data_IF_374846798286
#
_entry.id   IF_374846798286
#
_cell.length_a   1.000
_cell.length_b   1.000
_cell.length_c   1.000
_cell.angle_alpha   90.00
_cell.angle_beta   90.00
_cell.angle_gamma   90.00
#
_symmetry.space_group_name_H-M   'P 1'
#
loop_
_entity.id
_entity.type
_entity.pdbx_description
1 polymer ?
#
# COMPACT_ATOMS: atom_id res chain seq x y z
N UNK A 1 4.67 22.37 90.35
CA UNK A 1 5.93 23.18 89.97
C UNK A 1 5.89 22.79 88.01
N UNK A 2 5.09 23.63 87.36
CA UNK A 2 5.59 23.94 86.22
C UNK A 2 5.47 25.46 85.72
N UNK A 3 6.47 25.71 84.92
CA UNK A 3 6.68 27.13 84.84
C UNK A 3 6.30 27.86 83.69
N UNK A 4 5.55 28.75 83.34
CA UNK A 4 4.34 29.22 82.03
C UNK A 4 5.46 30.14 81.40
N UNK A 5 4.82 29.79 79.94
CA UNK A 5 5.24 29.97 79.16
C UNK A 5 5.26 31.28 78.23
N UNK A 6 6.02 32.17 78.11
CA UNK A 6 5.97 33.09 77.11
C UNK A 6 5.54 33.33 75.82
N UNK A 7 4.19 33.81 75.57
CA UNK A 7 3.26 34.41 74.18
C UNK A 7 4.18 35.65 73.62
N UNK A 8 5.47 35.60 73.07
CA UNK A 8 5.12 37.25 71.95
C UNK A 8 4.15 36.81 70.62
N UNK A 9 3.86 38.42 70.55
CA UNK A 9 3.08 38.91 69.34
C UNK A 9 3.92 38.85 68.22
N UNK A 10 3.31 38.19 66.89
CA UNK A 10 3.13 38.61 65.86
C UNK A 10 2.87 39.88 65.09
N UNK A 11 3.49 40.31 64.92
CA UNK A 11 3.38 41.78 64.15
C UNK A 11 2.79 41.20 62.70
N UNK A 12 1.74 41.40 62.55
CA UNK A 12 1.11 41.40 60.85
C UNK A 12 1.19 42.71 59.97
N UNK A 13 2.47 42.56 59.49
CA UNK A 13 2.25 43.82 58.47
C UNK A 13 1.63 43.52 57.02
N UNK A 14 0.67 44.39 56.94
CA UNK A 14 -0.04 44.54 55.54
C UNK A 14 0.76 45.03 54.58
N UNK A 15 1.45 44.49 53.86
CA UNK A 15 1.94 44.81 52.76
C UNK A 15 0.80 45.24 51.37
N UNK A 16 0.34 46.18 51.21
CA UNK A 16 -0.53 46.38 49.71
C UNK A 16 0.28 46.63 48.95
N UNK A 17 0.51 45.59 47.92
CA UNK A 17 0.96 45.55 46.61
C UNK A 17 0.21 46.22 45.68
N UNK A 18 0.10 47.35 44.65
CA UNK A 18 -1.13 47.94 43.95
C UNK A 18 -0.01 47.34 42.60
N UNK A 19 -0.74 46.23 42.07
CA UNK A 19 -1.11 45.48 40.69
C UNK A 19 -1.02 46.90 39.79
N UNK A 20 0.00 47.49 39.16
CA UNK A 20 -0.38 47.57 37.61
C UNK A 20 -0.65 46.71 36.47
N UNK A 21 -1.97 46.93 36.23
CA UNK A 21 -1.70 45.98 34.62
C UNK A 21 -0.92 46.87 33.81
N UNK A 22 -0.10 46.50 33.21
CA UNK A 22 0.43 47.23 31.92
C UNK A 22 -0.51 46.55 30.41
N UNK A 23 -1.04 46.81 29.68
CA UNK A 23 -1.79 46.41 29.25
C UNK A 23 -1.02 46.32 27.67
N UNK A 24 0.19 45.13 27.69
CA UNK A 24 0.43 45.17 26.40
C UNK A 24 -0.09 44.80 25.17
N UNK A 25 -0.88 45.21 24.46
CA UNK A 25 -1.20 44.81 22.86
C UNK A 25 -0.44 44.05 22.17
N UNK A 26 -0.58 42.62 22.68
CA UNK A 26 0.65 42.03 21.46
C UNK A 26 -0.46 42.26 19.98
N UNK A 27 -0.13 42.97 19.24
CA UNK A 27 -0.23 43.14 18.02
C UNK A 27 0.54 41.91 17.56
N UNK A 28 -0.17 40.97 17.16
CA UNK A 28 -0.09 39.06 16.68
C UNK A 28 -0.19 39.62 15.16
N UNK A 29 0.89 39.23 14.35
CA UNK A 29 1.15 39.42 13.11
C UNK A 29 0.04 38.43 12.55
N UNK A 30 -0.64 38.47 11.95
CA UNK A 30 -1.88 37.34 11.10
C UNK A 30 -0.87 36.77 10.20
N UNK A 31 -0.16 35.57 11.06
CA UNK A 31 0.93 34.71 9.61
C UNK A 31 -0.79 34.33 8.81
N UNK A 32 -0.63 34.55 7.52
CA UNK A 32 -1.24 33.69 6.57
C UNK A 32 -0.66 32.89 6.44
N UNK A 33 -1.84 31.64 7.17
CA UNK A 33 -2.22 30.32 7.11
C UNK A 33 -2.09 29.89 5.30
N UNK A 34 -0.64 30.36 4.57
CA UNK A 34 -1.10 29.65 3.53
C UNK A 34 0.12 29.09 3.07
N UNK A 35 -0.22 27.86 2.92
CA UNK A 35 1.13 27.41 2.04
C UNK A 35 1.87 26.30 3.37
N UNK A 36 1.12 25.27 3.62
CA UNK A 36 1.66 24.31 4.34
C UNK A 36 1.02 23.00 4.03
N UNK A 37 1.05 22.83 2.66
CA UNK A 37 0.95 21.72 1.82
C UNK A 37 1.79 21.26 0.48
N UNK A 38 3.01 22.10 0.77
CA UNK A 38 4.00 22.25 -0.15
C UNK A 38 5.54 20.75 -0.12
N UNK A 39 4.95 20.19 1.00
CA UNK A 39 6.48 19.24 0.71
C UNK A 39 6.08 18.02 0.59
N UNK A 40 4.90 17.17 -0.05
CA UNK A 40 4.40 16.15 -0.18
C UNK A 40 4.80 15.92 -1.98
N UNK A 41 4.53 16.21 -2.70
CA UNK A 41 5.19 16.28 -4.34
C UNK A 41 6.21 14.90 -4.36
N UNK A 42 7.00 15.21 -3.88
CA UNK A 42 8.00 13.91 -4.53
C UNK A 42 7.85 12.65 -4.13
N UNK A 43 7.21 12.25 -3.08
CA UNK A 43 7.18 10.87 -2.83
C UNK A 43 6.04 10.43 -3.65
N UNK A 44 5.00 11.20 -4.15
CA UNK A 44 4.13 10.88 -5.19
C UNK A 44 4.77 10.27 -6.06
N UNK A 45 5.60 11.53 -6.59
CA UNK A 45 5.64 11.97 -8.09
C UNK A 45 6.60 10.61 -7.88
N UNK A 46 7.52 10.26 -7.68
CA UNK A 46 8.43 9.00 -7.63
C UNK A 46 8.10 7.83 -7.02
N UNK A 47 8.27 6.99 -7.99
CA UNK A 47 7.66 5.28 -7.28
C UNK A 47 8.92 4.95 -7.61
N UNK A 48 9.56 4.44 -6.30
CA UNK A 48 10.89 3.28 -6.36
C UNK A 48 10.46 2.64 -5.43
N UNK A 49 10.73 1.18 -5.92
CA UNK A 49 10.10 -0.43 -5.56
C UNK A 49 11.51 -1.40 -5.60
N UNK A 50 11.71 -1.61 -4.14
CA UNK A 50 12.63 -3.19 -4.03
C UNK A 50 12.27 -3.83 -4.89
N UNK A 51 12.67 -4.63 -5.94
CA UNK A 51 12.32 -6.20 -6.52
C UNK A 51 13.74 -6.84 -6.56
N UNK A 52 13.55 -8.18 -6.64
CA UNK A 52 14.43 -9.21 -6.78
C UNK A 52 13.56 -10.27 -7.23
N UNK A 53 15.11 -11.14 -8.08
CA UNK A 53 14.34 -12.63 -8.84
C UNK A 53 15.40 -12.85 -8.31
N UNK A 54 15.20 -14.52 -8.27
CA UNK A 54 16.01 -15.95 -8.46
C UNK A 54 16.72 -15.64 -9.40
N UNK A 55 17.88 -15.82 -9.24
CA UNK A 55 19.39 -16.24 -10.55
C UNK A 55 18.47 -17.25 -11.65
N UNK A 56 18.10 -18.59 -10.88
CA UNK A 56 17.72 -19.42 -11.79
C UNK A 56 15.99 -19.85 -11.45
N UNK A 57 16.05 -20.41 -13.02
CA UNK A 57 14.36 -21.08 -13.11
C UNK A 57 14.10 -21.92 -11.59
N UNK A 58 12.65 -22.46 -11.27
CA UNK A 58 12.38 -23.29 -10.46
C UNK A 58 12.81 -24.73 -11.24
N UNK A 59 13.40 -25.83 -11.03
CA UNK A 59 13.45 -26.96 -11.41
C UNK A 59 12.24 -27.67 -11.91
N UNK A 60 11.88 -27.89 -13.24
CA UNK A 60 11.21 -28.37 -13.85
C UNK A 60 10.14 -27.35 -14.38
N UNK A 61 10.61 -26.00 -14.58
CA UNK A 61 9.72 -24.71 -15.33
C UNK A 61 10.32 -24.69 -17.09
N UNK A 62 9.54 -24.37 -17.96
CA UNK A 62 10.14 -24.32 -19.17
C UNK A 62 11.40 -23.64 -19.38
N UNK A 63 11.36 -22.61 -18.60
CA UNK A 63 12.26 -21.36 -18.97
C UNK A 63 13.59 -22.11 -18.10
N UNK A 64 13.77 -23.30 -17.38
CA UNK A 64 14.96 -23.87 -16.37
C UNK A 64 15.39 -25.04 -17.88
N UNK A 65 14.87 -25.22 -18.88
CA UNK A 65 14.87 -26.04 -19.98
C UNK A 65 16.29 -25.28 -20.83
N UNK A 66 16.09 -23.81 -21.06
CA UNK A 66 16.44 -23.52 -21.86
C UNK A 66 18.04 -22.99 -21.61
N UNK A 67 19.24 -24.37 -21.78
CA UNK A 67 20.82 -23.68 -21.27
C UNK A 67 21.69 -23.07 -21.87
N UNK A 68 21.09 -22.52 -23.64
CA UNK A 68 21.29 -21.56 -24.27
C UNK A 68 21.73 -20.04 -23.49
N UNK A 69 21.20 -19.80 -22.70
CA UNK A 69 20.44 -18.44 -22.06
C UNK A 69 21.93 -18.07 -21.23
N UNK A 70 21.82 -16.99 -20.81
CA UNK A 70 22.73 -16.18 -20.18
C UNK A 70 22.79 -16.02 -18.69
N UNK A 71 23.30 -16.07 -17.65
CA UNK A 71 23.40 -16.76 -16.37
C UNK A 71 22.60 -15.65 -15.66
N UNK A 72 22.07 -14.33 -16.25
CA UNK A 72 21.03 -13.53 -15.68
C UNK A 72 19.93 -13.15 -16.21
N UNK A 73 19.71 -13.96 -17.67
CA UNK A 73 18.76 -13.52 -18.76
C UNK A 73 17.16 -14.11 -18.25
N UNK A 74 16.96 -14.91 -17.22
CA UNK A 74 15.95 -15.55 -16.16
C UNK A 74 15.09 -14.33 -15.63
N UNK A 75 16.49 -14.32 -14.37
CA UNK A 75 16.39 -13.07 -13.65
C UNK A 75 15.97 -11.63 -14.09
N UNK A 76 16.14 -11.31 -15.68
CA UNK A 76 16.52 -9.95 -16.16
C UNK A 76 15.04 -9.87 -16.68
N UNK A 77 14.34 -10.81 -17.45
CA UNK A 77 13.19 -11.36 -17.95
C UNK A 77 11.81 -10.97 -16.93
N UNK A 78 12.60 -11.83 -15.70
CA UNK A 78 11.30 -11.85 -14.65
C UNK A 78 11.21 -10.59 -14.07
N UNK A 79 12.68 -9.83 -13.53
CA UNK A 79 12.70 -8.18 -13.04
C UNK A 79 11.27 -7.38 -14.33
N UNK A 80 11.59 -7.52 -15.94
CA UNK A 80 11.35 -6.66 -16.18
C UNK A 80 9.74 -6.80 -17.01
N UNK A 81 9.20 -8.34 -16.06
CA UNK A 81 7.77 -8.89 -16.45
C UNK A 81 6.98 -8.06 -15.01
N UNK A 82 7.83 -8.20 -13.70
CA UNK A 82 7.43 -7.53 -12.33
C UNK A 82 6.95 -6.48 -12.31
N UNK A 83 8.23 -5.31 -12.38
CA UNK A 83 8.06 -4.06 -12.23
C UNK A 83 7.06 -3.27 -13.19
N UNK A 84 6.47 -3.52 -14.58
CA UNK A 84 5.46 -3.35 -14.91
C UNK A 84 4.07 -3.78 -14.43
N UNK A 85 3.70 -4.84 -13.98
CA UNK A 85 2.85 -5.18 -13.22
C UNK A 85 2.77 -3.95 -12.20
N UNK A 86 3.57 -4.11 -11.32
CA UNK A 86 3.45 -3.65 -9.95
C UNK A 86 3.25 -2.14 -10.18
N UNK A 87 4.05 -1.29 -10.89
CA UNK A 87 3.62 0.26 -11.58
C UNK A 87 2.74 0.28 -11.91
N UNK A 88 2.30 -0.61 -12.64
CA UNK A 88 0.94 -0.11 -12.89
C UNK A 88 -0.40 -0.14 -12.21
N UNK A 89 0.01 -1.32 -11.16
CA UNK A 89 -0.93 -1.05 -10.14
C UNK A 89 -1.02 -0.27 -9.54
N UNK A 90 0.15 0.60 -9.21
CA UNK A 90 0.99 1.89 -8.29
C UNK A 90 0.00 3.18 -8.97
N UNK A 91 -0.17 2.86 -10.37
CA UNK A 91 -0.74 4.16 -11.42
C UNK A 91 -1.68 4.22 -11.85
N UNK A 92 -2.36 2.81 -12.48
CA UNK A 92 -3.91 3.03 -13.11
C UNK A 92 -4.90 2.02 -11.77
N UNK A 93 -4.29 0.92 -10.88
CA UNK A 93 -4.51 -0.09 -10.45
C UNK A 93 -4.90 -0.85 -11.64
N UNK A 94 -5.82 -1.68 -10.59
CA UNK A 94 -6.93 -3.12 -11.53
C UNK A 94 -7.99 -2.72 -11.03
N UNK A 95 -9.00 -3.95 -12.04
CA UNK A 95 -10.42 -4.46 -12.19
C UNK A 95 -10.59 -5.73 -11.05
N UNK A 96 -11.39 -5.80 -10.60
CA UNK A 96 -11.48 -6.84 -10.02
C UNK A 96 -13.49 -6.94 -9.86
N UNK A 97 -13.91 -8.60 -10.12
CA UNK A 97 -14.71 -8.98 -10.07
C UNK A 97 -14.38 -10.01 -9.36
N UNK A 98 -15.06 -10.32 -7.98
CA UNK A 98 -15.10 -11.18 -6.68
C UNK A 98 -16.33 -12.04 -6.56
N UNK A 99 -16.44 -13.23 -7.05
CA UNK A 99 -17.49 -14.31 -6.26
C UNK A 99 -17.02 -15.31 -4.95
N UNK A 100 -17.98 -14.56 -4.03
CA UNK A 100 -17.47 -15.51 -2.92
C UNK A 100 -18.14 -16.39 -2.48
N UNK A 101 -17.52 -17.91 -2.43
CA UNK A 101 -17.94 -18.87 -1.83
C UNK A 101 -19.30 -18.95 -1.19
N UNK A 102 -20.29 -19.84 -2.08
CA UNK A 102 -21.29 -20.46 -1.59
C UNK A 102 -21.91 -22.17 -1.41
N UNK A 103 -21.70 -22.33 -0.41
CA UNK A 103 -21.46 -24.08 -0.20
C UNK A 103 -23.23 -24.11 -0.75
N UNK A 104 -24.24 -23.77 -0.10
CA UNK A 104 -25.21 -23.96 -0.50
C UNK A 104 -26.30 -24.17 -1.93
N UNK A 105 -25.45 -23.16 -2.72
CA UNK A 105 -25.49 -23.13 -4.46
C UNK A 105 -24.25 -23.84 -4.98
N UNK A 106 -23.61 -24.52 -4.44
CA UNK A 106 -22.39 -25.28 -5.33
C UNK A 106 -21.59 -24.40 -5.63
N UNK A 107 -21.35 -22.78 -5.11
CA UNK A 107 -20.97 -21.63 -6.01
C UNK A 107 -19.19 -21.87 -4.77
N UNK A 108 -18.08 -21.75 -6.13
CA UNK A 108 -16.93 -21.64 -5.31
C UNK A 108 -16.39 -20.08 -5.62
N UNK A 109 -15.36 -19.95 -4.26
CA UNK A 109 -14.83 -19.01 -4.77
C UNK A 109 -13.94 -18.26 -5.58
N UNK A 110 -14.10 -17.33 -6.42
CA UNK A 110 -13.66 -17.07 -7.87
C UNK A 110 -13.21 -15.69 -7.43
N UNK A 111 -12.14 -15.26 -8.40
CA UNK A 111 -11.62 -13.90 -8.38
C UNK A 111 -10.50 -13.53 -9.91
N UNK A 112 -11.57 -12.67 -10.46
CA UNK A 112 -11.20 -12.08 -11.91
C UNK A 112 -10.27 -10.90 -12.02
N UNK A 113 -9.45 -10.74 -12.33
CA UNK A 113 -8.59 -9.37 -11.90
C UNK A 113 -7.38 -9.23 -13.44
N UNK A 114 -7.77 -8.25 -13.85
CA UNK A 114 -7.25 -7.62 -14.69
C UNK A 114 -6.73 -5.88 -14.64
N UNK A 115 -5.80 -5.06 -15.35
CA UNK A 115 -5.03 -3.82 -15.23
C UNK A 115 -6.20 -2.72 -15.72
N UNK A 116 -6.59 -1.66 -15.11
CA UNK A 116 -7.61 -1.25 -15.32
C UNK A 116 -6.91 -0.47 -16.73
N UNK A 117 -5.87 -0.10 -16.62
CA UNK A 117 -5.04 0.17 -18.01
C UNK A 117 -3.89 -0.09 -18.40
N UNK A 118 -3.01 -0.48 -18.74
CA UNK A 118 -1.52 -0.90 -19.12
C UNK A 118 -0.52 0.33 -19.29
N UNK A 119 0.43 0.38 -18.67
CA UNK A 119 1.80 1.19 -18.72
C UNK A 119 1.77 1.42 -20.69
N UNK A 120 1.73 0.69 -21.08
CA UNK A 120 2.32 0.75 -22.29
C UNK A 120 3.54 1.63 -22.71
N UNK A 121 3.49 2.37 -23.66
CA UNK A 121 4.62 3.03 -23.88
C UNK A 121 5.45 3.80 -22.80
N UNK A 122 4.64 3.86 -21.88
CA UNK A 122 5.60 4.39 -20.54
C UNK A 122 6.23 3.49 -19.83
N UNK A 123 6.44 2.08 -19.96
CA UNK A 123 7.07 1.36 -19.70
C UNK A 123 8.68 1.54 -19.67
N UNK A 124 8.76 2.41 -21.14
CA UNK A 124 10.21 2.52 -21.51
C UNK A 124 11.03 3.53 -20.50
N UNK A 125 10.19 4.39 -19.85
CA UNK A 125 10.64 5.12 -18.50
C UNK A 125 10.61 4.20 -17.22
N UNK A 126 11.10 2.93 -17.18
CA UNK A 126 11.01 2.36 -16.43
C UNK A 126 12.72 1.97 -15.68
N UNK A 127 13.23 2.32 -15.13
CA UNK A 127 14.59 2.13 -14.95
C UNK A 127 14.75 1.48 -13.76
N UNK A 128 16.15 0.38 -13.87
CA UNK A 128 16.68 -0.35 -12.98
C UNK A 128 17.99 0.23 -12.23
N UNK A 129 18.00 0.20 -11.26
CA UNK A 129 19.09 0.67 -10.18
C UNK A 129 19.70 -0.09 -9.65
N UNK A 130 20.93 0.20 -9.09
CA UNK A 130 21.65 -0.57 -8.22
C UNK A 130 21.64 -1.88 -7.99
N UNK A 131 21.70 -2.96 -9.58
CA UNK A 131 21.88 -4.11 -9.25
C UNK A 131 22.66 -4.65 -8.01
N UNK A 132 22.43 -5.90 -7.83
CA UNK A 132 23.14 -6.55 -6.74
C UNK A 132 22.79 -8.26 -6.49
N UNK A 133 23.56 -9.00 -6.24
CA UNK A 133 23.23 -10.46 -6.42
C UNK A 133 23.62 -10.77 -4.75
N UNK A 134 22.98 -11.68 -4.60
CA UNK A 134 22.78 -11.85 -3.46
C UNK A 134 21.75 -12.97 -2.90
N UNK A 135 22.08 -13.91 -1.94
CA UNK A 135 22.15 -15.33 -1.86
C UNK A 135 20.92 -16.23 -3.04
N UNK A 136 21.80 -15.92 -4.35
CA UNK A 136 21.21 -16.64 -5.60
C UNK A 136 19.83 -16.27 -6.17
N UNK A 137 20.05 -14.64 -5.82
CA UNK A 137 19.19 -13.65 -6.42
C UNK A 137 19.57 -12.20 -6.27
N UNK A 138 19.05 -12.02 -8.02
CA UNK A 138 19.14 -10.57 -8.25
C UNK A 138 18.57 -9.67 -7.80
N UNK A 139 18.65 -8.69 -7.11
CA UNK A 139 17.66 -7.62 -6.50
C UNK A 139 18.34 -5.76 -7.38
N UNK A 140 17.10 -5.22 -6.96
CA UNK A 140 17.52 -3.93 -8.02
C UNK A 140 16.56 -2.94 -7.22
N UNK A 141 16.39 -1.75 -7.54
CA UNK A 141 15.17 -0.42 -7.65
C UNK A 141 14.39 -0.36 -8.63
N UNK A 142 13.22 -0.74 -9.18
CA UNK A 142 12.97 -0.29 -10.38
C UNK A 142 12.04 0.77 -10.23
N UNK A 143 12.50 2.26 -10.59
CA UNK A 143 12.34 3.34 -10.59
C UNK A 143 11.52 4.18 -11.86
N UNK A 144 10.40 4.64 -11.27
CA UNK A 144 9.03 5.39 -12.61
C UNK A 144 8.84 6.37 -11.78
N UNK A 145 8.97 7.65 -12.65
CA UNK A 145 8.13 8.79 -12.43
C UNK A 145 6.54 9.34 -12.93
N UNK A 146 5.81 9.45 -12.03
CA UNK A 146 4.53 9.99 -12.65
C UNK A 146 4.58 11.08 -13.24
N UNK A 147 3.77 11.13 -14.56
CA UNK A 147 3.51 12.46 -14.80
C UNK A 147 2.14 12.66 -13.96
N UNK A 148 2.35 14.36 -14.22
CA UNK A 148 0.97 14.90 -13.69
C UNK A 148 -0.37 14.50 -13.65
N UNK A 149 -0.71 13.69 -14.90
CA UNK A 149 -1.93 13.13 -14.57
C UNK A 149 -2.52 12.21 -13.65
N UNK A 150 -0.96 11.16 -13.76
CA UNK A 150 -1.21 10.20 -13.01
C UNK A 150 -0.71 10.76 -11.55
N UNK A 151 -0.20 11.66 -11.20
CA UNK A 151 -0.34 12.25 -9.62
C UNK A 151 -1.87 12.76 -9.51
N UNK A 152 -2.00 13.16 -10.17
CA UNK A 152 -3.72 13.47 -10.14
C UNK A 152 -4.74 12.38 -10.04
N UNK A 153 -4.49 11.83 -10.71
CA UNK A 153 -5.01 10.20 -9.98
C UNK A 153 -4.91 9.69 -9.03
N UNK A 154 -3.79 9.29 -8.72
CA UNK A 154 -3.17 9.47 -7.35
C UNK A 154 -4.12 9.93 -5.84
N UNK A 155 -4.03 11.20 -5.91
CA UNK A 155 -4.87 11.85 -5.53
C UNK A 155 -6.28 11.88 -5.16
N UNK A 156 -7.45 11.72 -6.51
CA UNK A 156 -8.23 11.28 -5.83
C UNK A 156 -8.90 9.41 -6.03
N UNK A 157 -7.72 9.24 -5.71
CA UNK A 157 -7.48 7.75 -5.14
C UNK A 157 -7.64 8.15 -3.52
N UNK A 158 -6.57 8.85 -3.39
CA UNK A 158 -6.04 9.31 -1.62
C UNK A 158 -7.30 9.94 -1.32
N UNK A 159 -8.33 10.31 -1.93
CA UNK A 159 -9.52 10.63 -1.06
C UNK A 159 -10.48 9.71 -0.11
N UNK A 160 -10.95 10.84 0.58
CA UNK A 160 -11.93 10.09 1.81
C UNK A 160 -12.86 9.07 1.00
N UNK A 161 -13.19 9.42 -0.04
CA UNK A 161 -14.25 8.40 -0.32
C UNK A 161 -13.69 6.86 -0.39
N UNK A 162 -12.49 6.47 -1.12
CA UNK A 162 -11.64 5.41 -0.97
C UNK A 162 -11.61 4.55 -0.05
N UNK A 163 -11.49 3.96 1.00
CA UNK A 163 -11.03 2.91 1.97
C UNK A 163 -9.76 2.15 1.71
N UNK A 164 -8.58 2.71 2.66
CA UNK A 164 -7.20 1.88 2.53
C UNK A 164 -7.91 0.29 3.15
N UNK A 165 -7.38 -0.59 2.22
CA UNK A 165 -7.24 -2.05 2.78
C UNK A 165 -6.09 -2.17 2.65
N UNK A 166 -5.70 -3.17 4.27
CA UNK A 166 -4.32 -4.42 3.45
C UNK A 166 -4.65 -5.78 3.49
N UNK A 167 -3.84 -6.23 2.54
CA UNK A 167 -4.04 -7.72 2.05
C UNK A 167 -2.92 -8.19 2.39
N UNK A 168 -2.95 -9.47 2.50
CA UNK A 168 -1.81 -10.99 2.71
C UNK A 168 -2.32 -12.04 1.61
N UNK A 169 -1.00 -12.20 0.87
CA UNK A 169 -1.24 -13.10 -0.19
C UNK A 169 -0.34 -14.11 -0.40
N UNK A 170 -0.38 -15.38 -0.88
CA UNK A 170 0.63 -16.84 -1.40
C UNK A 170 0.44 -16.98 -2.74
N UNK A 171 2.32 -17.16 -3.08
CA UNK A 171 1.96 -17.82 -4.71
C UNK A 171 2.89 -18.99 -4.52
N UNK A 172 2.91 -19.88 -5.63
CA UNK A 172 3.96 -20.99 -5.18
C UNK A 172 4.75 -20.52 -6.46
N UNK A 173 6.32 -21.05 -5.53
CA UNK A 173 7.24 -20.83 -6.16
C UNK A 173 7.16 -21.15 -7.63
N UNK A 174 6.65 -22.31 -7.67
CA UNK A 174 6.77 -23.18 -9.00
C UNK A 174 5.57 -22.73 -10.13
N UNK A 175 5.12 -21.77 -9.71
CA UNK A 175 4.53 -20.89 -10.87
C UNK A 175 5.26 -20.03 -11.66
N UNK A 176 6.87 -20.25 -11.67
CA UNK A 176 7.70 -19.46 -12.16
C UNK A 176 7.13 -17.66 -12.13
N UNK A 177 7.09 -17.32 -13.47
CA UNK A 177 6.66 -15.94 -13.33
C UNK A 177 5.67 -15.86 -13.11
N UNK A 178 4.31 -16.36 -12.83
CA UNK A 178 3.26 -15.93 -12.61
C UNK A 178 3.27 -15.98 -10.44
N UNK A 179 4.43 -16.51 -10.06
CA UNK A 179 4.43 -16.86 -8.63
C UNK A 179 3.91 -15.72 -8.15
N UNK A 180 4.50 -14.58 -7.80
CA UNK A 180 4.62 -13.20 -7.48
C UNK A 180 3.25 -12.66 -7.70
N UNK A 181 2.91 -12.86 -9.48
CA UNK A 181 1.66 -12.00 -9.72
C UNK A 181 0.54 -13.23 -8.94
N UNK A 182 0.63 -14.28 -9.01
CA UNK A 182 -0.75 -14.93 -8.34
C UNK A 182 -0.80 -14.27 -6.55
N UNK A 183 0.45 -14.52 -5.91
CA UNK A 183 0.37 -13.76 -4.76
C UNK A 183 -0.54 -11.98 -4.35
N UNK A 184 0.08 -11.24 -5.46
CA UNK A 184 -0.55 -10.19 -5.67
C UNK A 184 -2.54 -10.67 -5.49
N UNK A 185 -2.65 -11.03 -6.57
CA UNK A 185 -3.97 -11.78 -6.66
C UNK A 185 -4.71 -12.31 -5.21
N UNK A 186 -4.10 -13.40 -4.88
CA UNK A 186 -4.49 -14.19 -3.30
C UNK A 186 -4.61 -12.90 -2.36
N UNK A 187 -3.49 -11.75 -2.39
CA UNK A 187 -3.41 -10.94 -1.25
C UNK A 187 -5.18 -9.55 -1.45
N UNK A 188 -5.34 -9.48 -2.32
CA UNK A 188 -6.52 -8.80 -2.81
C UNK A 188 -7.84 -9.62 -2.43
N UNK A 189 -7.74 -10.72 -3.27
CA UNK A 189 -9.04 -11.36 -3.05
C UNK A 189 -9.33 -11.80 -1.33
N UNK A 190 -7.97 -11.85 -0.73
CA UNK A 190 -8.06 -12.11 0.69
C UNK A 190 -8.81 -10.79 1.55
N UNK A 191 -8.33 -9.53 1.16
CA UNK A 191 -8.52 -8.12 1.65
C UNK A 191 -9.88 -8.05 0.79
N UNK A 192 -10.09 -8.15 0.05
CA UNK A 192 -11.68 -7.69 -0.52
C UNK A 192 -12.41 -8.64 0.23
N UNK A 193 -12.78 -9.78 0.33
CA UNK A 193 -12.77 -10.80 1.00
C UNK A 193 -13.13 -10.69 2.48
N UNK A 194 -11.99 -10.19 3.13
CA UNK A 194 -12.37 -9.66 4.43
C UNK A 194 -12.94 -8.64 4.42
N UNK A 195 -12.81 -7.57 4.18
CA UNK A 195 -13.53 -6.30 3.89
C UNK A 195 -15.05 -6.42 3.66
N UNK A 196 -15.29 -7.01 2.53
CA UNK A 196 -16.84 -6.75 2.30
C UNK A 196 -17.23 -8.08 3.52
N UNK A 197 -17.05 -9.04 4.30
CA UNK A 197 -17.29 -10.08 5.39
C UNK A 197 -17.99 -8.80 6.38
N UNK A 198 -17.56 -7.71 6.48
CA UNK A 198 -17.65 -6.57 7.73
C UNK A 198 -18.76 -5.59 7.27
N UNK A 199 -18.63 -5.71 6.11
CA UNK A 199 -20.10 -4.83 5.63
C UNK A 199 -20.92 -5.26 5.04
N UNK A 200 -21.17 -6.12 4.55
CA UNK A 200 -22.14 -7.06 4.03
C UNK A 200 -23.17 -8.32 4.67
N UNK A 201 -24.18 -8.43 4.99
CA UNK A 201 -24.96 -9.42 5.96
C UNK A 201 -25.18 -10.21 4.85
N UNK A 202 -25.83 -10.53 3.74
CA UNK A 202 -26.32 -11.78 3.09
C UNK A 202 -24.98 -11.74 1.78
N UNK A 203 -24.80 -12.85 1.51
CA UNK A 203 -23.25 -12.62 0.50
C UNK A 203 -23.99 -12.84 -0.70
N UNK A 204 -23.69 -11.61 -1.75
CA UNK A 204 -23.90 -10.91 -3.15
C UNK A 204 -23.29 -12.76 -4.12
N UNK A 205 -23.67 -12.30 -4.95
CA UNK A 205 -23.56 -13.01 -6.46
C UNK A 205 -22.16 -12.59 -6.71
N UNK A 206 -22.09 -11.13 -6.75
CA UNK A 206 -20.87 -11.22 -7.32
C UNK A 206 -20.26 -9.79 -6.28
N UNK A 207 -19.08 -9.21 -6.49
CA UNK A 207 -18.85 -7.89 -6.36
C UNK A 207 -17.77 -6.99 -7.50
N UNK A 208 -18.16 -6.21 -7.82
CA UNK A 208 -17.06 -5.41 -8.97
C UNK A 208 -16.68 -4.17 -7.93
N UNK A 209 -15.24 -3.90 -8.21
CA UNK A 209 -14.31 -2.94 -8.10
C UNK A 209 -13.27 -2.44 -8.68
N UNK A 210 -12.62 -1.48 -8.53
CA UNK A 210 -11.12 -1.06 -8.72
C UNK A 210 -10.27 -1.47 -7.39
N UNK A 211 -8.89 -1.51 -7.59
CA UNK A 211 -8.15 -1.47 -6.43
C UNK A 211 -6.68 -0.43 -6.92
N UNK A 212 -6.34 0.12 -6.38
CA UNK A 212 -5.01 1.15 -6.49
C UNK A 212 -3.89 0.89 -5.80
N UNK A 213 -2.59 0.77 -5.59
CA UNK A 213 -2.04 0.27 -5.13
C UNK A 213 -1.13 1.56 -4.19
N UNK A 214 -1.35 1.60 -2.49
CA UNK A 214 -1.56 2.92 -1.98
C UNK A 214 0.24 2.96 -2.29
N UNK A 215 0.96 2.38 -2.01
CA UNK A 215 2.46 2.01 -1.41
C UNK A 215 2.95 0.95 -2.62
N UNK A 216 4.57 0.78 -2.39
CA UNK A 216 5.04 -0.13 -2.63
C UNK A 216 5.25 -1.76 -1.90
N UNK A 217 4.90 -2.45 -2.60
CA UNK A 217 4.63 -4.20 -2.15
C UNK A 217 5.92 -4.64 -1.30
N UNK A 218 5.34 -5.49 -0.20
CA UNK A 218 6.43 -6.32 0.48
C UNK A 218 6.26 -7.44 -0.07
N UNK A 219 7.36 -8.19 -0.67
CA UNK A 219 7.48 -9.35 -1.22
C UNK A 219 8.70 -10.07 -0.82
N UNK A 220 8.13 -11.36 -0.46
CA UNK A 220 9.17 -12.27 0.51
C UNK A 220 8.76 -13.61 0.14
N UNK A 221 9.65 -14.31 0.57
CA UNK A 221 9.30 -15.80 0.85
C UNK A 221 8.81 -16.51 2.22
N UNK A 222 8.27 -17.06 2.50
CA UNK A 222 7.39 -17.68 3.74
C UNK A 222 7.26 -18.82 3.49
N UNK A 223 7.50 -19.89 4.61
CA UNK A 223 7.09 -21.73 3.86
C UNK A 223 7.08 -22.09 2.79
N UNK A 224 8.68 -21.82 1.85
CA UNK A 224 8.51 -22.18 0.62
C UNK A 224 7.05 -21.49 -0.67
N UNK A 225 6.78 -20.77 0.18
CA UNK A 225 5.90 -19.56 -1.01
C UNK A 225 6.32 -17.87 -0.51
N UNK A 226 5.70 -17.78 -2.58
CA UNK A 226 6.21 -15.82 -2.43
C UNK A 226 5.07 -16.00 -1.26
N UNK A 227 5.66 -14.50 -0.63
CA UNK A 227 4.11 -13.62 -0.02
C UNK A 227 4.25 -12.49 0.17
N UNK A 228 3.05 -12.13 -0.51
CA UNK A 228 2.91 -10.23 -0.71
C UNK A 228 2.04 -10.11 0.07
N UNK A 229 2.59 -8.63 0.49
CA UNK A 229 1.60 -7.78 1.12
C UNK A 229 1.26 -6.54 0.73
N UNK A 230 0.51 -6.00 0.85
CA UNK A 230 -0.11 -5.04 0.01
C UNK A 230 -0.91 -3.78 0.78
N UNK A 231 -0.66 -2.73 0.72
CA UNK A 231 -1.52 -1.57 0.88
C UNK A 231 -1.96 -1.06 -0.60
N UNK A 232 -3.52 -0.83 -0.24
CA UNK A 232 -4.61 -0.47 -1.56
C UNK A 232 -5.47 0.18 -1.13
N UNK A 233 -6.21 1.71 -1.57
CA UNK A 233 -7.58 1.87 -2.28
C UNK A 233 -8.63 0.83 -2.66
N UNK A 234 -9.41 0.64 -1.70
CA UNK A 234 -10.17 -0.09 -2.68
C UNK A 234 -11.67 0.96 -3.24
N UNK A 235 -12.00 0.93 -4.42
CA UNK A 235 -13.32 1.27 -4.59
C UNK A 235 -14.11 0.37 -5.05
N UNK A 236 -15.79 0.44 -4.23
CA UNK A 236 -16.70 -0.78 -5.16
C UNK A 236 -17.34 0.32 -5.83
N UNK A 237 -17.62 -0.46 -7.31
CA UNK A 237 -18.23 -0.20 -8.34
C UNK A 237 -19.93 -0.81 -8.19
N UNK A 238 -19.82 -1.95 -8.16
CA UNK A 238 -20.95 -2.80 -7.95
C UNK A 238 -21.10 -3.92 -7.15
N UNK A 239 -22.56 -4.10 -6.59
CA UNK A 239 -22.40 -5.69 -5.82
C UNK A 239 -23.98 -5.46 -6.46
N UNK A 240 -23.90 -7.06 -6.99
CA UNK A 240 -24.70 -8.14 -6.93
C UNK A 240 -25.47 -8.82 -6.18
N UNK A 241 -26.91 -8.79 -5.62
CA UNK A 241 -27.27 -9.92 -5.25
C UNK A 241 -27.82 -11.19 -5.71
N UNK A 242 -28.10 -11.87 -4.94
CA UNK A 242 -28.75 -12.92 -5.83
C UNK A 242 -30.11 -12.89 -5.93
N UNK A 243 -31.10 -12.63 -7.14
CA UNK A 243 -32.29 -12.77 -7.38
C UNK A 243 -33.29 -13.69 -6.37
N UNK A 244 -33.90 -13.42 -5.63
CA UNK A 244 -35.01 -14.14 -5.10
C UNK A 244 -35.96 -14.51 -6.29
N UNK A 245 -36.21 -15.74 -6.83
CA UNK A 245 -37.48 -15.89 -6.95
C UNK A 245 -38.49 -16.70 -6.83
#
# INVERSE_FOLDING_TARGET
>A
MISPEKRTPVFVARFTMAIFFLFAACVFPHAKAGAAFSQTPDIVAHIRIPLWAELDAYPGLAEAQDTSAGVFDYSTARLKTLAPFIIGGMVYGWNFSYTPSDKLRGVEEYMDFSPVRELGEAERNITYAKPRIEDGKVYCWAEFTRTESMIGNYYLWASITNDTVHGIGYGKISDGFDGITNAVRDAIKNAVRAYFRTKIKNKPKEIRGRVLLRREPLIGIDAGRYKVQLDFFLETDKILPYTQF
#
